data_IF_895856944292
#
_entry.id   IF_895856944292
#
_cell.length_a   1.000
_cell.length_b   1.000
_cell.length_c   1.000
_cell.angle_alpha   90.00
_cell.angle_beta   90.00
_cell.angle_gamma   90.00
#
_symmetry.space_group_name_H-M   'P 1'
#
loop_
_entity.id
_entity.type
_entity.pdbx_description
1 polymer ?
#
# COMPACT_ATOMS: atom_id res chain seq x y z
N UNK A 1 -8.87 18.34 18.83
CA UNK A 1 -9.88 17.93 19.82
C UNK A 1 -8.91 16.81 20.77
N UNK A 2 -8.93 16.84 22.37
CA UNK A 2 -8.29 15.33 22.77
C UNK A 2 -9.69 14.55 22.75
N UNK A 3 -10.30 13.81 22.69
CA UNK A 3 -10.44 12.58 23.32
C UNK A 3 -10.51 12.16 24.43
N UNK A 4 -11.39 12.54 25.15
CA UNK A 4 -11.54 12.25 27.01
C UNK A 4 -11.68 10.48 26.70
N UNK A 5 -11.16 9.71 27.27
CA UNK A 5 -11.56 8.64 27.87
C UNK A 5 -12.36 8.51 28.89
N UNK A 6 -13.55 8.27 28.95
CA UNK A 6 -14.93 8.17 30.08
C UNK A 6 -14.67 6.54 30.10
N UNK A 7 -14.22 6.46 31.39
CA UNK A 7 -14.79 5.20 32.13
C UNK A 7 -16.03 5.16 33.16
N UNK A 8 -16.50 3.67 33.11
CA UNK A 8 -17.51 3.21 34.18
C UNK A 8 -17.49 2.17 34.72
N UNK A 9 -17.42 2.53 36.19
CA UNK A 9 -17.60 1.75 37.41
C UNK A 9 -18.71 0.91 37.38
N UNK A 10 -18.64 -0.42 37.47
CA UNK A 10 -19.84 -0.71 37.62
C UNK A 10 -19.99 -1.85 38.65
N UNK A 11 -20.92 -2.28 39.68
CA UNK A 11 -21.06 -2.82 40.80
C UNK A 11 -22.47 -3.70 41.00
N UNK A 12 -22.14 -5.10 40.75
CA UNK A 12 -22.98 -5.52 40.59
C UNK A 12 -23.32 -6.23 42.49
N UNK A 13 -24.22 -6.28 42.43
CA UNK A 13 -25.24 -6.75 43.74
C UNK A 13 -25.76 -8.20 43.02
N UNK A 14 -24.83 -9.28 44.29
CA UNK A 14 -25.18 -10.60 44.17
C UNK A 14 -26.81 -10.13 45.04
N UNK A 15 -27.87 -11.22 45.25
CA UNK A 15 -29.44 -11.34 45.43
C UNK A 15 -29.39 -11.45 47.22
N UNK A 16 -27.85 -12.01 47.57
CA UNK A 16 -27.48 -12.12 49.42
C UNK A 16 -27.45 -10.57 49.79
N UNK A 17 -27.58 -9.76 48.76
CA UNK A 17 -26.82 -8.30 49.10
C UNK A 17 -25.56 -7.62 49.56
N UNK A 18 -24.67 -8.96 49.14
CA UNK A 18 -23.33 -8.51 49.13
C UNK A 18 -23.04 -8.01 47.81
N UNK A 19 -21.91 -6.87 47.47
CA UNK A 19 -21.06 -6.72 46.64
C UNK A 19 -20.68 -7.90 45.53
N UNK A 20 -20.63 -8.10 44.51
CA UNK A 20 -19.60 -9.25 44.01
C UNK A 20 -18.17 -8.73 43.34
N UNK A 21 -17.77 -7.60 43.79
CA UNK A 21 -17.11 -6.48 43.98
C UNK A 21 -17.34 -5.27 42.69
N UNK A 22 -16.43 -4.64 42.51
CA UNK A 22 -16.21 -3.88 41.28
C UNK A 22 -15.47 -3.91 40.33
N UNK A 23 -16.04 -4.02 39.20
CA UNK A 23 -15.45 -4.21 37.93
C UNK A 23 -15.16 -2.87 36.75
N UNK A 24 -14.39 -2.76 36.05
CA UNK A 24 -14.51 -2.22 35.27
C UNK A 24 -15.43 -2.20 33.90
N UNK A 25 -16.00 -1.48 33.58
CA UNK A 25 -17.16 -1.56 32.51
C UNK A 25 -16.39 -0.40 31.28
N UNK A 26 -17.23 -0.93 30.24
CA UNK A 26 -17.07 0.45 28.80
C UNK A 26 -17.96 1.18 29.07
N UNK A 27 -19.40 0.70 29.32
CA UNK A 27 -20.71 2.22 29.23
C UNK A 27 -20.26 2.32 30.66
N UNK A 28 -20.60 4.14 31.01
CA UNK A 28 -20.52 4.67 32.07
C UNK A 28 -22.18 5.14 32.37
N UNK A 29 -23.00 4.41 31.49
CA UNK A 29 -24.20 4.62 31.89
C UNK A 29 -25.21 4.07 31.28
N UNK A 30 -25.33 2.89 32.08
CA UNK A 30 -26.59 1.80 31.83
C UNK A 30 -27.89 2.57 32.43
N UNK A 31 -28.97 3.03 31.02
CA UNK A 31 -30.18 3.87 31.58
C UNK A 31 -31.32 2.69 32.48
N UNK A 32 -31.05 1.34 31.49
CA UNK A 32 -31.33 0.10 32.38
C UNK A 32 -30.21 -1.34 31.95
N UNK A 33 -30.46 -1.69 33.43
CA UNK A 33 -29.12 -2.98 33.27
C UNK A 33 -30.38 -4.16 33.21
N UNK A 34 -30.24 -4.48 31.48
CA UNK A 34 -30.75 -5.51 30.96
C UNK A 34 -29.91 -7.01 30.90
N UNK A 35 -30.60 -8.20 30.90
CA UNK A 35 -30.31 -9.68 31.54
C UNK A 35 -30.08 -10.25 30.14
N UNK A 36 -30.10 -9.16 29.01
CA UNK A 36 -30.26 -9.99 27.78
C UNK A 36 -28.60 -10.08 27.17
N UNK A 37 -28.44 -10.99 26.64
CA UNK A 37 -26.66 -11.51 26.44
C UNK A 37 -26.70 -11.42 24.99
N UNK A 38 -26.91 -9.76 24.48
CA UNK A 38 -26.47 -8.58 23.78
C UNK A 38 -25.79 -9.41 22.76
N UNK A 39 -25.28 -9.58 21.61
CA UNK A 39 -24.48 -9.93 20.52
C UNK A 39 -23.48 -8.53 20.51
N UNK A 40 -22.35 -8.33 20.01
CA UNK A 40 -21.78 -7.45 19.96
C UNK A 40 -22.02 -6.81 18.59
N UNK A 41 -22.04 -5.26 18.17
CA UNK A 41 -22.02 -5.11 16.72
C UNK A 41 -20.67 -4.69 16.34
N UNK A 42 -20.25 -5.41 14.94
CA UNK A 42 -19.25 -5.36 14.16
C UNK A 42 -19.35 -4.13 13.11
N UNK A 43 -18.41 -3.14 13.27
CA UNK A 43 -18.35 -2.16 12.19
C UNK A 43 -17.30 -2.80 10.89
N UNK A 44 -17.72 -1.62 9.61
CA UNK A 44 -16.95 -2.50 8.77
C UNK A 44 -15.47 -2.92 8.85
N UNK A 45 -14.32 -4.11 8.69
CA UNK A 45 -13.23 -4.24 8.63
C UNK A 45 -12.41 -3.30 8.03
N UNK A 46 -11.56 -3.17 8.67
CA UNK A 46 -10.56 -2.40 8.19
C UNK A 46 -8.78 -3.22 7.75
N UNK A 47 -8.87 -3.52 6.63
CA UNK A 47 -8.10 -4.59 5.90
C UNK A 47 -6.39 -3.92 5.78
N UNK A 48 -5.53 -4.64 6.65
CA UNK A 48 -4.44 -4.10 6.99
C UNK A 48 -3.28 -4.93 5.80
N UNK A 49 -2.40 -4.01 5.59
CA UNK A 49 -1.13 -4.98 4.70
C UNK A 49 -0.64 -5.91 5.39
N UNK A 50 -0.41 -6.92 4.95
CA UNK A 50 0.39 -8.23 5.37
C UNK A 50 -0.40 -9.68 5.78
N UNK A 51 -1.57 -9.70 5.34
CA UNK A 51 -2.85 -10.18 5.68
C UNK A 51 -3.40 -10.04 7.19
N UNK A 52 -3.26 -8.68 7.61
CA UNK A 52 -4.16 -8.58 8.86
C UNK A 52 -5.77 -7.58 8.65
N UNK A 53 -6.08 -7.82 9.74
CA UNK A 53 -7.42 -6.93 9.16
C UNK A 53 -7.99 -6.57 10.86
N UNK A 54 -8.20 -5.36 10.71
CA UNK A 54 -8.91 -4.58 12.31
C UNK A 54 -10.31 -4.61 12.25
N UNK A 55 -11.23 -5.05 13.16
CA UNK A 55 -12.28 -5.38 13.28
C UNK A 55 -12.47 -4.55 14.33
N UNK A 56 -12.92 -3.24 14.34
CA UNK A 56 -13.68 -2.58 15.57
C UNK A 56 -14.88 -3.26 15.75
N UNK A 57 -15.41 -2.62 16.57
CA UNK A 57 -16.44 -3.78 17.69
C UNK A 57 -17.15 -2.59 18.36
N UNK A 58 -18.50 -2.71 18.66
CA UNK A 58 -19.28 -2.35 20.23
C UNK A 58 -20.25 -2.98 20.66
N UNK A 59 -20.53 -2.44 21.97
CA UNK A 59 -21.92 -3.14 22.46
C UNK A 59 -22.40 -2.26 22.76
N UNK A 60 -23.98 -2.58 22.76
CA UNK A 60 -24.99 -1.08 22.88
C UNK A 60 -24.90 -1.13 24.51
N UNK A 61 -24.71 -0.05 25.26
CA UNK A 61 -24.94 0.40 26.31
C UNK A 61 -26.05 -0.20 26.81
N UNK A 62 -27.35 0.31 26.35
CA UNK A 62 -29.14 0.08 26.64
C UNK A 62 -29.16 -1.72 26.85
N UNK A 63 -28.36 -2.39 26.09
CA UNK A 63 -28.95 -3.43 25.81
C UNK A 63 -27.72 -4.84 26.97
N UNK A 64 -27.19 -4.39 27.87
CA UNK A 64 -26.10 -5.06 28.39
C UNK A 64 -26.48 -5.93 29.35
N UNK A 65 -25.75 -7.18 29.24
CA UNK A 65 -26.15 -8.34 30.51
C UNK A 65 -24.49 -8.11 31.18
N UNK A 66 -24.42 -7.40 32.09
CA UNK A 66 -23.45 -7.09 33.29
C UNK A 66 -21.81 -7.15 32.77
N UNK A 67 -21.21 -7.88 33.38
CA UNK A 67 -19.55 -7.94 33.13
C UNK A 67 -19.14 -8.48 31.67
N UNK A 68 -18.27 -7.88 30.40
CA UNK A 68 -18.02 -9.19 29.98
C UNK A 68 -16.53 -9.46 30.05
N UNK A 69 -16.46 -10.90 29.91
CA UNK A 69 -15.10 -11.77 30.48
C UNK A 69 -14.21 -12.19 29.25
N UNK A 70 -15.03 -12.52 27.94
CA UNK A 70 -13.84 -12.44 27.19
C UNK A 70 -15.24 -11.91 25.70
N UNK A 71 -14.01 -11.88 24.46
CA UNK A 71 -14.70 -11.89 22.92
C UNK A 71 -13.92 -12.89 22.26
N UNK A 72 -15.01 -13.73 21.26
CA UNK A 72 -14.84 -14.66 20.93
C UNK A 72 -15.04 -13.96 19.83
N UNK A 73 -13.74 -14.44 18.78
CA UNK A 73 -14.10 -14.15 16.92
C UNK A 73 -13.73 -15.59 16.74
N UNK A 74 -14.71 -16.14 15.29
CA UNK A 74 -14.41 -16.57 14.56
C UNK A 74 -14.32 -16.15 12.89
N UNK A 75 -13.78 -17.10 12.17
CA UNK A 75 -13.43 -16.14 10.77
C UNK A 75 -13.13 -17.77 9.72
N UNK A 76 -13.93 -17.66 8.63
CA UNK A 76 -13.31 -18.39 7.40
C UNK A 76 -13.34 -18.24 5.99
N UNK A 77 -12.69 -18.41 5.01
CA UNK A 77 -12.54 -18.09 3.91
C UNK A 77 -13.63 -18.53 2.87
N UNK A 78 -13.91 -17.66 2.47
CA UNK A 78 -15.05 -17.89 1.64
C UNK A 78 -16.65 -17.49 2.20
N UNK A 79 -17.69 -17.55 1.43
CA UNK A 79 -18.88 -16.90 1.78
C UNK A 79 -19.75 -17.74 2.67
N UNK A 80 -20.27 -17.21 3.63
CA UNK A 80 -20.83 -18.18 4.71
C UNK A 80 -22.03 -18.10 5.74
N UNK A 81 -22.57 -18.17 5.72
CA UNK A 81 -24.20 -18.02 6.55
C UNK A 81 -24.18 -18.01 7.96
N UNK A 82 -23.01 -19.15 8.44
CA UNK A 82 -23.41 -19.35 9.62
C UNK A 82 -21.67 -19.73 10.51
N UNK A 83 -21.74 -19.86 11.84
CA UNK A 83 -20.18 -19.57 12.43
C UNK A 83 -19.92 -20.98 12.41
N UNK A 84 -20.47 -22.18 12.60
CA UNK A 84 -20.72 -23.78 12.85
C UNK A 84 -20.21 -23.88 11.46
N UNK A 85 -20.33 -23.79 10.41
CA UNK A 85 -20.22 -24.33 9.19
C UNK A 85 -18.28 -23.49 8.65
N UNK A 86 -18.00 -22.88 9.62
CA UNK A 86 -16.18 -22.36 9.65
C UNK A 86 -15.62 -23.42 10.46
N UNK A 87 -14.83 -24.38 9.87
CA UNK A 87 -14.02 -25.17 10.61
C UNK A 87 -12.69 -24.57 11.27
N UNK A 88 -12.07 -23.21 10.93
CA UNK A 88 -11.33 -22.15 11.57
C UNK A 88 -11.70 -21.40 12.64
N UNK A 89 -11.69 -22.06 14.30
CA UNK A 89 -12.05 -21.47 15.34
C UNK A 89 -10.68 -20.92 15.78
N UNK A 90 -10.43 -19.43 16.18
CA UNK A 90 -9.28 -18.89 16.62
C UNK A 90 -10.14 -18.24 17.59
N UNK A 91 -9.59 -18.92 19.22
CA UNK A 91 -9.99 -17.77 20.12
C UNK A 91 -9.53 -16.73 20.13
N UNK A 92 -9.14 -15.29 19.85
CA UNK A 92 -8.51 -14.57 19.87
C UNK A 92 -8.97 -13.99 21.87
N UNK A 93 -8.51 -14.33 21.83
CA UNK A 93 -8.35 -13.53 23.79
C UNK A 93 -7.42 -12.21 24.16
N UNK A 94 -8.09 -11.32 23.72
CA UNK A 94 -7.84 -10.08 23.06
C UNK A 94 -8.63 -9.25 24.02
N UNK A 95 -7.93 -8.08 24.59
CA UNK A 95 -7.90 -6.87 25.67
C UNK A 95 -8.61 -6.38 24.83
N UNK A 96 -10.22 -6.74 25.71
CA UNK A 96 -11.33 -6.87 25.19
C UNK A 96 -11.33 -5.04 25.38
N UNK A 97 -10.84 -4.23 26.08
CA UNK A 97 -10.53 -3.11 26.32
C UNK A 97 -11.02 -2.05 25.10
N UNK A 98 -10.50 -2.68 24.02
CA UNK A 98 -9.85 -1.20 22.86
C UNK A 98 -10.75 -1.56 21.99
N UNK A 99 -12.13 -2.20 22.50
CA UNK A 99 -13.14 -1.82 21.07
C UNK A 99 -12.91 -2.60 19.19
N UNK A 100 -11.56 -2.99 19.89
CA UNK A 100 -11.49 -3.48 18.10
C UNK A 100 -10.41 -4.90 18.14
N UNK A 101 -10.30 -6.26 17.45
CA UNK A 101 -9.89 -6.97 17.23
C UNK A 101 -8.86 -6.72 15.84
N UNK A 102 -7.63 -7.87 16.13
CA UNK A 102 -6.70 -7.75 15.44
C UNK A 102 -7.09 -9.55 14.56
N UNK A 103 -6.73 -9.86 13.35
CA UNK A 103 -6.80 -10.89 13.18
C UNK A 103 -5.74 -10.77 11.67
N UNK A 104 -5.20 -12.08 12.36
CA UNK A 104 -3.82 -12.29 10.83
C UNK A 104 -3.29 -13.18 10.70
N UNK A 105 -2.54 -13.55 9.60
CA UNK A 105 -2.09 -14.40 8.78
C UNK A 105 -3.08 -15.07 8.04
N UNK A 106 -4.00 -13.97 7.24
CA UNK A 106 -5.08 -13.89 6.72
C UNK A 106 -4.17 -14.52 5.21
N UNK A 107 -4.48 -15.38 4.36
CA UNK A 107 -4.40 -15.49 2.83
C UNK A 107 -4.58 -14.44 2.08
N UNK A 108 -3.60 -13.55 1.36
CA UNK A 108 -3.92 -12.77 0.45
C UNK A 108 -4.93 -13.06 -0.50
N UNK A 109 -5.77 -11.72 -1.02
CA UNK A 109 -6.44 -11.73 -2.19
C UNK A 109 -7.61 -13.02 -2.16
N UNK A 110 -8.14 -13.21 -0.66
CA UNK A 110 -9.02 -14.14 -0.32
C UNK A 110 -10.17 -13.65 0.41
N UNK A 111 -11.98 -13.71 0.05
CA UNK A 111 -12.72 -13.58 1.04
C UNK A 111 -12.71 -14.04 2.04
N UNK A 112 -12.85 -13.30 2.94
CA UNK A 112 -13.76 -13.83 4.56
C UNK A 112 -14.76 -13.89 5.28
N UNK A 113 -15.06 -14.60 5.52
CA UNK A 113 -16.68 -14.17 6.15
C UNK A 113 -16.10 -14.37 8.00
N UNK A 114 -16.16 -12.95 8.93
CA UNK A 114 -16.43 -13.08 10.09
C UNK A 114 -17.44 -13.40 11.27
N UNK A 115 -17.64 -14.00 12.27
CA UNK A 115 -18.57 -13.42 13.33
C UNK A 115 -17.62 -13.16 14.84
N UNK A 116 -18.36 -12.22 15.51
CA UNK A 116 -18.06 -12.08 16.66
C UNK A 116 -19.02 -12.34 17.78
N UNK A 117 -18.73 -13.10 19.02
CA UNK A 117 -19.65 -13.41 20.79
C UNK A 117 -18.74 -12.83 21.34
N UNK A 118 -19.54 -11.96 22.68
CA UNK A 118 -19.21 -12.17 23.57
C UNK A 118 -19.61 -13.18 24.89
N UNK A 119 -18.74 -13.22 25.48
CA UNK A 119 -19.07 -13.97 27.06
C UNK A 119 -18.49 -12.88 27.91
N UNK A 120 -19.77 -12.69 28.46
CA UNK A 120 -20.68 -12.24 29.86
C UNK A 120 -20.06 -13.52 31.27
N UNK A 121 -20.12 -12.92 31.84
CA UNK A 121 -20.14 -13.62 33.33
C UNK A 121 -21.38 -14.33 33.59
N UNK A 122 -22.42 -14.23 33.05
CA UNK A 122 -24.08 -14.26 32.91
C UNK A 122 -24.02 -15.42 31.92
N UNK A 123 -22.90 -15.83 30.94
CA UNK A 123 -23.33 -16.47 29.78
C UNK A 123 -22.92 -15.89 28.16
N UNK A 124 -22.86 -16.81 27.19
CA UNK A 124 -22.36 -16.07 25.94
C UNK A 124 -23.56 -15.46 25.36
N UNK A 125 -23.14 -14.61 24.50
CA UNK A 125 -23.98 -14.36 23.72
C UNK A 125 -24.43 -15.03 22.52
N UNK A 126 -25.68 -14.31 21.66
CA UNK A 126 -25.40 -14.54 20.08
C UNK A 126 -24.60 -14.10 19.48
N UNK A 127 -24.17 -14.95 18.40
CA UNK A 127 -23.01 -13.97 17.46
C UNK A 127 -23.72 -13.10 16.61
N UNK A 128 -22.89 -12.11 16.38
CA UNK A 128 -23.34 -11.15 15.83
C UNK A 128 -23.71 -11.48 14.13
N UNK A 129 -23.70 -10.76 13.78
CA UNK A 129 -24.08 -10.82 11.90
C UNK A 129 -22.95 -10.63 11.15
N UNK A 130 -22.74 -11.96 10.29
CA UNK A 130 -21.64 -12.08 9.27
C UNK A 130 -21.67 -11.14 8.66
N UNK A 131 -20.03 -11.01 9.30
CA UNK A 131 -19.37 -9.69 8.38
C UNK A 131 -18.41 -10.24 7.38
N UNK A 132 -18.69 -9.09 6.15
CA UNK A 132 -17.20 -10.08 4.95
C UNK A 132 -16.17 -8.93 4.56
N UNK A 133 -14.87 -9.38 4.13
CA UNK A 133 -14.11 -8.90 3.44
C UNK A 133 -12.83 -9.78 2.98
N UNK A 134 -12.19 -8.49 1.93
CA UNK A 134 -11.21 -9.15 0.90
C UNK A 134 -10.07 -9.02 1.58
N UNK A 135 -8.78 -10.11 2.00
CA UNK A 135 -7.52 -9.47 2.07
C UNK A 135 -7.49 -8.90 0.74
N UNK A 136 -6.57 -8.17 0.81
CA UNK A 136 -5.69 -7.06 -0.55
C UNK A 136 -4.41 -7.47 -0.46
N UNK A 137 -3.76 -8.14 -1.13
CA UNK A 137 -2.43 -7.91 -1.89
C UNK A 137 -2.13 -6.84 -2.32
N UNK A 138 -2.45 -5.47 -1.89
CA UNK A 138 -2.11 -4.50 -2.53
C UNK A 138 -0.20 -3.64 -2.72
N UNK A 139 0.69 -4.09 -1.22
CA UNK A 139 1.84 -3.51 -1.66
C UNK A 139 2.48 -4.13 -2.76
N UNK A 140 2.27 -5.44 -3.15
CA UNK A 140 2.74 -6.59 -4.29
C UNK A 140 2.22 -6.08 -5.89
N UNK A 141 1.15 -5.99 -5.43
CA UNK A 141 0.11 -5.22 -6.84
C UNK A 141 0.67 -4.06 -7.44
N UNK A 142 0.98 -3.25 -5.99
CA UNK A 142 1.13 -1.71 -6.59
C UNK A 142 2.49 -1.70 -7.40
N UNK A 143 3.66 -2.61 -6.49
CA UNK A 143 5.00 -2.35 -6.76
C UNK A 143 5.27 -3.01 -7.99
N UNK A 144 4.27 -4.17 -8.77
CA UNK A 144 4.13 -4.48 -9.85
C UNK A 144 4.00 -3.60 -10.79
N UNK A 145 2.58 -3.13 -10.87
CA UNK A 145 2.15 -1.94 -11.57
C UNK A 145 3.33 -0.72 -11.89
N UNK A 146 4.05 -0.37 -10.85
CA UNK A 146 4.87 0.81 -10.95
C UNK A 146 6.32 0.14 -11.79
N UNK A 147 6.41 -1.06 -11.48
CA UNK A 147 7.49 -1.89 -12.57
C UNK A 147 7.08 -1.94 -13.84
N UNK A 148 5.86 -2.49 -14.31
CA UNK A 148 5.02 -2.41 -15.30
C UNK A 148 5.16 -0.86 -15.66
N UNK A 149 4.76 0.13 -15.20
CA UNK A 149 5.04 1.65 -16.10
C UNK A 149 6.38 1.90 -15.92
N UNK A 150 7.18 1.84 -15.53
CA UNK A 150 8.48 2.13 -15.71
C UNK A 150 9.22 1.30 -17.23
N UNK A 151 8.77 0.01 -17.36
CA UNK A 151 9.43 -0.74 -18.24
C UNK A 151 8.71 0.12 -19.37
N UNK A 152 6.87 0.27 -19.79
CA UNK A 152 6.69 0.24 -21.11
C UNK A 152 6.93 1.84 -21.16
N UNK A 153 7.44 2.91 -20.20
CA UNK A 153 8.00 4.59 -19.90
C UNK A 153 9.57 4.08 -20.91
N UNK A 154 10.17 3.32 -20.56
CA UNK A 154 11.31 3.10 -21.06
C UNK A 154 11.50 2.80 -22.44
N UNK A 155 10.79 1.74 -22.37
CA UNK A 155 10.66 1.29 -24.11
C UNK A 155 10.01 2.30 -24.69
N UNK A 156 9.17 3.10 -24.98
CA UNK A 156 8.55 4.22 -25.33
C UNK A 156 9.90 5.04 -25.41
N UNK A 157 10.51 5.67 -24.49
CA UNK A 157 11.77 6.55 -24.47
C UNK A 157 12.85 5.97 -25.29
N UNK A 158 13.28 4.73 -25.28
CA UNK A 158 14.23 4.22 -26.64
C UNK A 158 13.70 4.08 -28.07
N UNK A 159 11.82 3.84 -28.15
CA UNK A 159 11.73 3.81 -29.93
C UNK A 159 11.65 5.11 -30.18
N UNK A 160 11.07 6.11 -29.64
CA UNK A 160 10.86 7.51 -30.02
C UNK A 160 12.45 8.13 -29.86
N UNK A 161 13.78 8.07 -28.97
CA UNK A 161 15.18 8.96 -29.67
C UNK A 161 15.40 7.87 -30.84
N UNK A 162 15.46 6.36 -31.05
CA UNK A 162 15.88 5.94 -32.66
C UNK A 162 14.89 6.52 -33.31
N UNK A 163 13.48 7.11 -33.41
CA UNK A 163 12.88 7.50 -34.31
C UNK A 163 13.56 8.94 -34.61
N UNK A 164 14.20 9.88 -33.38
CA UNK A 164 14.61 11.02 -33.89
C UNK A 164 16.01 10.52 -34.39
N UNK A 165 16.66 10.00 -34.23
CA UNK A 165 18.04 9.37 -34.59
C UNK A 165 18.28 9.11 -36.14
N UNK A 166 17.06 8.71 -36.72
CA UNK A 166 16.80 7.99 -37.82
C UNK A 166 15.93 9.05 -38.84
N UNK A 167 15.46 10.35 -38.04
CA UNK A 167 14.85 11.02 -38.64
C UNK A 167 16.35 12.24 -39.11
N UNK A 168 17.14 12.34 -38.24
CA UNK A 168 18.41 13.71 -38.37
C UNK A 168 19.08 12.86 -39.30
N UNK A 169 19.35 11.14 -39.37
CA UNK A 169 20.16 11.21 -40.50
C UNK A 169 19.76 11.07 -41.96
N UNK A 170 18.56 10.56 -41.62
CA UNK A 170 17.94 11.36 -43.11
C UNK A 170 17.67 12.85 -43.86
N UNK A 171 17.83 14.01 -42.75
CA UNK A 171 17.79 15.41 -43.08
C UNK A 171 19.45 15.69 -43.63
N UNK A 172 20.05 14.73 -42.71
CA UNK A 172 21.37 15.10 -42.99
C UNK A 172 21.50 14.70 -44.15
N UNK A 173 21.65 13.63 -44.89
CA UNK A 173 21.52 12.63 -46.33
C UNK A 173 21.11 13.37 -47.24
N UNK A 174 20.13 14.17 -47.08
CA UNK A 174 19.37 15.00 -47.87
C UNK A 174 19.88 16.39 -47.95
N UNK A 175 20.60 17.00 -47.23
CA UNK A 175 21.42 17.99 -46.87
C UNK A 175 22.57 17.82 -47.45
N UNK A 176 23.29 16.57 -47.56
CA UNK A 176 24.89 16.36 -47.97
C UNK A 176 24.81 16.14 -49.81
N UNK A 177 23.84 15.17 -50.05
CA UNK A 177 23.41 15.30 -51.43
C UNK A 177 23.02 15.80 -52.31
N UNK A 178 22.47 17.38 -51.28
CA UNK A 178 22.11 18.54 -51.96
C UNK A 178 23.49 19.46 -51.91
N UNK A 179 24.36 19.48 -51.29
CA UNK A 179 25.42 19.80 -51.62
C UNK A 179 27.00 19.35 -52.62
N UNK A 180 26.09 17.79 -53.07
CA UNK A 180 26.88 17.10 -54.15
C UNK A 180 26.42 17.49 -55.44
N UNK A 181 25.13 18.09 -55.19
CA UNK A 181 24.80 18.89 -56.88
C UNK A 181 25.82 19.33 -57.28
N UNK A 182 26.69 18.88 -58.35
CA UNK A 182 27.96 19.55 -59.32
C UNK A 182 27.44 20.76 -59.70
N UNK A 183 28.69 21.48 -58.92
CA UNK A 183 28.80 23.10 -59.31
C UNK A 183 29.40 23.15 -60.25
N UNK A 184 28.48 23.10 -61.92
CA UNK A 184 28.30 23.11 -62.90
C UNK A 184 29.37 24.77 -62.90
N UNK A 185 30.16 24.69 -63.01
CA UNK A 185 31.69 26.18 -63.55
C UNK A 185 31.21 26.43 -64.95
N UNK A 186 30.71 27.30 -64.88
CA UNK A 186 30.48 27.98 -66.73
C UNK A 186 31.91 27.97 -67.27
N UNK A 187 32.42 27.01 -68.14
CA UNK A 187 33.48 27.51 -69.15
C UNK A 187 33.78 28.67 -69.71
N UNK A 188 34.10 29.03 -68.79
CA UNK A 188 34.79 30.92 -69.47
C UNK A 188 35.52 30.88 -68.10
N UNK A 189 36.37 30.86 -67.32
CA UNK A 189 36.85 31.46 -65.64
C UNK A 189 38.25 31.39 -66.00
N UNK A 190 39.30 31.79 -67.21
CA UNK A 190 40.42 32.17 -67.05
C UNK A 190 41.77 31.79 -66.25
N UNK A 191 42.30 31.03 -67.01
CA UNK A 191 43.88 30.62 -67.02
C UNK A 191 44.57 31.58 -66.33
N UNK A 192 45.27 31.77 -64.96
CA UNK A 192 46.06 32.82 -64.36
C UNK A 192 47.39 31.85 -64.07
N UNK A 193 48.40 32.36 -64.71
CA UNK A 193 49.60 31.41 -64.23
C UNK A 193 49.87 31.66 -63.08
N UNK A 194 50.19 31.29 -61.98
CA UNK A 194 50.61 31.49 -61.14
C UNK A 194 51.92 30.70 -60.85
N UNK A 195 53.27 31.77 -60.66
CA UNK A 195 54.87 31.40 -60.81
C UNK A 195 54.89 30.43 -58.95
N UNK A 196 55.78 29.50 -59.69
CA UNK A 196 56.55 28.35 -58.20
C UNK A 196 57.29 29.59 -57.58
N UNK A 197 57.34 29.59 -56.48
CA UNK A 197 58.27 30.15 -55.32
C UNK A 197 57.42 29.40 -53.67
N UNK A 198 58.46 28.54 -53.72
CA UNK A 198 59.23 28.23 -52.48
C UNK A 198 59.47 29.12 -51.14
N UNK A 199 58.86 28.11 -50.43
CA UNK A 199 59.46 28.45 -48.80
C UNK A 199 58.67 27.86 -48.20
N UNK A 200 58.93 26.53 -47.66
CA UNK A 200 59.85 26.00 -47.00
C UNK A 200 59.46 26.58 -45.28
N UNK A 201 59.32 26.02 -43.99
CA UNK A 201 58.54 26.17 -42.79
C UNK A 201 58.30 25.05 -42.20
N UNK A 202 58.12 23.72 -41.63
CA UNK A 202 59.20 23.83 -40.51
C UNK A 202 58.37 23.99 -39.05
N UNK A 203 57.66 22.72 -38.79
CA UNK A 203 57.74 22.88 -37.20
C UNK A 203 56.44 23.10 -36.09
N UNK A 204 55.63 22.86 -35.85
CA UNK A 204 55.30 22.78 -33.95
C UNK A 204 53.58 21.72 -34.02
N UNK A 205 54.38 20.67 -33.17
CA UNK A 205 54.68 20.64 -31.87
C UNK A 205 53.34 20.38 -30.91
N UNK A 206 53.38 19.94 -30.01
CA UNK A 206 51.92 19.70 -28.69
C UNK A 206 51.11 19.34 -28.59
N UNK A 207 50.59 18.55 -28.13
CA UNK A 207 50.26 17.96 -26.98
C UNK A 207 48.57 18.85 -26.66
N UNK A 208 47.77 18.29 -26.13
CA UNK A 208 47.03 17.42 -24.86
C UNK A 208 45.92 17.16 -24.48
N UNK A 209 45.67 16.13 -24.12
CA UNK A 209 45.35 15.05 -23.03
C UNK A 209 44.21 15.89 -22.04
N UNK A 210 42.92 15.51 -21.74
CA UNK A 210 42.21 15.75 -20.83
C UNK A 210 40.89 14.41 -21.19
N UNK A 211 40.75 13.09 -20.77
CA UNK A 211 40.82 12.83 -19.27
C UNK A 211 39.86 13.60 -18.03
N UNK A 212 39.34 12.61 -17.10
CA UNK A 212 38.69 13.15 -15.98
C UNK A 212 37.42 13.34 -15.96
N UNK A 213 36.20 12.76 -16.26
CA UNK A 213 35.57 12.66 -15.28
C UNK A 213 34.58 11.21 -14.87
N UNK A 214 35.40 10.75 -13.89
CA UNK A 214 34.63 10.05 -12.57
C UNK A 214 34.94 10.59 -11.11
N UNK A 215 32.73 10.57 -11.23
CA UNK A 215 32.29 11.11 -9.82
C UNK A 215 31.03 10.56 -9.89
N UNK A 216 30.89 8.77 -8.93
CA UNK A 216 30.61 9.14 -7.79
C UNK A 216 29.67 9.35 -7.22
N UNK A 217 28.79 7.91 -6.74
CA UNK A 217 27.55 7.36 -5.46
C UNK A 217 27.56 8.88 -4.71
N UNK A 218 26.30 9.04 -4.18
CA UNK A 218 25.97 7.93 -2.77
C UNK A 218 24.73 7.67 -2.62
N UNK A 219 24.08 6.12 -2.48
CA UNK A 219 24.50 6.08 -0.61
C UNK A 219 23.06 7.23 -0.28
N UNK A 220 21.67 5.51 0.04
CA UNK A 220 21.25 6.50 1.01
C UNK A 220 20.41 4.89 1.55
N UNK A 221 20.07 4.37 1.82
CA UNK A 221 19.95 3.69 3.50
C UNK A 221 18.68 4.92 4.02
N UNK A 222 17.81 4.09 4.18
CA UNK A 222 16.59 4.07 5.54
C UNK A 222 15.98 2.52 5.45
N UNK A 223 15.98 1.81 6.34
CA UNK A 223 15.30 2.15 8.07
C UNK A 223 14.23 2.07 7.98
#
# INVERSE_FOLDING_TARGET
GGSGVIFGVSVEVVESGASSGMSWDICTTPRVYSTALTPPTVDTPVVMSEGKVRMPWALDCDAWAGVVLALEVTYCPGHYTFPWECQGEVQVESEVWLGEVEVRHLEPDTLYTVWLRVTYRAGTSQWSPAQYFTTDNSPVKVVWWMVVVMVVVGLSSVVILVTLIRCAVRNLSVTMDDIHRDIHIPEGLISYNIPNSVTDGRNSVGETLADVSTLSEPSSRHQ
#
